data_IF_058350252781
#
_entry.id   IF_058350252781
#
_cell.length_a   1.000
_cell.length_b   1.000
_cell.length_c   1.000
_cell.angle_alpha   90.00
_cell.angle_beta   90.00
_cell.angle_gamma   90.00
#
_symmetry.space_group_name_H-M   'P 1'
#
loop_
_entity.id
_entity.type
_entity.pdbx_description
1 polymer ?
#
# COMPACT_ATOMS: atom_id res chain seq x y z
N UNK A 1 23.87 19.74 -19.11
CA UNK A 1 23.28 18.56 -18.42
C UNK A 1 22.16 19.21 -17.84
N UNK A 2 20.87 18.89 -17.51
CA UNK A 2 20.31 19.13 -16.68
C UNK A 2 20.50 18.66 -14.91
N UNK A 3 20.56 19.70 -14.36
CA UNK A 3 20.83 19.10 -13.38
C UNK A 3 19.79 18.98 -12.05
N UNK A 4 19.69 18.09 -11.37
CA UNK A 4 19.01 17.80 -10.55
C UNK A 4 18.91 18.54 -9.09
N UNK A 5 17.41 18.58 -8.37
CA UNK A 5 17.33 19.37 -7.15
C UNK A 5 18.36 19.01 -6.31
N UNK A 6 18.61 19.98 -5.24
CA UNK A 6 19.12 19.78 -4.57
C UNK A 6 18.99 18.23 -3.16
N UNK A 7 17.91 18.70 -2.83
CA UNK A 7 17.05 17.54 -2.53
C UNK A 7 17.08 16.07 -2.63
N UNK A 8 17.43 15.63 -4.30
CA UNK A 8 17.72 14.55 -4.53
C UNK A 8 19.12 14.27 -3.99
N UNK A 9 20.05 14.64 -3.33
CA UNK A 9 21.56 14.34 -3.12
C UNK A 9 21.32 13.29 -1.55
N UNK A 10 20.60 13.90 -0.89
CA UNK A 10 20.16 13.69 0.42
C UNK A 10 19.12 12.39 0.86
N UNK A 11 18.99 11.58 0.06
CA UNK A 11 18.44 10.38 0.00
C UNK A 11 19.06 9.16 0.26
N UNK A 12 19.09 8.39 1.19
CA UNK A 12 19.75 6.98 1.44
C UNK A 12 19.07 5.82 0.37
N UNK A 13 19.66 5.09 -0.13
CA UNK A 13 19.24 3.61 -1.02
C UNK A 13 18.53 2.79 0.00
N UNK A 14 17.74 2.26 -0.90
CA UNK A 14 17.29 1.18 0.01
C UNK A 14 18.54 -0.52 -0.08
N UNK A 15 18.73 -0.64 0.87
CA UNK A 15 19.65 -1.78 0.56
C UNK A 15 19.77 -2.50 0.39
N UNK A 16 18.11 -3.11 0.85
CA UNK A 16 17.20 -4.39 1.15
C UNK A 16 17.04 -5.04 -0.52
N UNK A 17 16.86 -3.79 -1.33
CA UNK A 17 16.64 -4.32 -2.65
C UNK A 17 17.87 -4.96 -3.06
N UNK A 18 19.77 -4.71 -3.04
CA UNK A 18 20.16 -5.55 -3.27
C UNK A 18 20.46 -6.94 -2.57
N UNK A 19 20.03 -6.87 -1.60
CA UNK A 19 20.04 -8.37 -0.86
C UNK A 19 18.93 -8.64 -1.73
N UNK A 20 17.60 -8.68 -2.04
CA UNK A 20 16.43 -9.72 -2.62
C UNK A 20 17.18 -9.92 -4.03
N UNK A 21 18.12 -8.91 -5.03
CA UNK A 21 18.27 -9.43 -6.10
C UNK A 21 19.67 -10.39 -5.69
N UNK A 22 20.11 -10.17 -4.58
CA UNK A 22 21.47 -11.92 -4.44
C UNK A 22 20.44 -12.62 -4.72
N UNK A 23 19.45 -12.88 -3.46
CA UNK A 23 19.00 -13.83 -3.00
C UNK A 23 18.18 -14.41 -4.59
N UNK A 24 17.24 -13.89 -5.39
CA UNK A 24 16.92 -14.03 -6.49
C UNK A 24 18.12 -14.86 -7.43
N UNK A 25 19.45 -13.96 -7.21
CA UNK A 25 20.55 -14.78 -7.77
C UNK A 25 20.94 -16.22 -8.32
N UNK A 26 20.94 -16.06 -6.52
CA UNK A 26 20.93 -17.55 -5.78
C UNK A 26 20.00 -18.79 -5.99
N UNK A 27 18.83 -18.19 -5.39
CA UNK A 27 17.96 -19.39 -6.05
C UNK A 27 17.84 -19.71 -7.49
N UNK A 28 17.70 -18.69 -8.09
CA UNK A 28 18.14 -19.09 -9.95
C UNK A 28 18.94 -20.02 -10.72
N UNK A 29 20.19 -19.82 -9.49
CA UNK A 29 21.03 -21.10 -9.67
C UNK A 29 20.96 -22.14 -9.04
N UNK A 30 20.03 -22.52 -8.57
CA UNK A 30 19.48 -23.61 -7.74
C UNK A 30 19.45 -23.53 -6.14
N UNK A 31 20.00 -22.52 -5.19
CA UNK A 31 20.28 -22.62 -3.91
C UNK A 31 18.74 -22.64 -2.90
N UNK A 32 18.50 -23.35 -2.37
CA UNK A 32 17.36 -23.02 -1.44
C UNK A 32 17.88 -22.00 -0.68
N UNK A 33 16.55 -21.48 -0.81
CA UNK A 33 16.82 -20.19 0.21
C UNK A 33 15.19 -19.90 1.03
N UNK A 34 15.13 -19.28 1.78
CA UNK A 34 13.95 -18.83 2.71
C UNK A 34 14.22 -17.90 2.76
N UNK A 35 12.80 -16.91 2.10
CA UNK A 35 12.68 -15.42 2.68
C UNK A 35 11.85 -15.49 3.89
N UNK A 36 12.85 -13.99 4.72
CA UNK A 36 12.75 -13.96 6.21
C UNK A 36 12.29 -12.64 6.06
N UNK A 37 13.08 -11.27 5.14
CA UNK A 37 12.70 -10.24 4.78
C UNK A 37 11.38 -9.78 4.22
N UNK A 38 10.35 -10.10 4.01
CA UNK A 38 9.40 -9.96 2.83
C UNK A 38 8.22 -9.34 4.09
N UNK A 39 8.16 -8.15 4.03
CA UNK A 39 7.43 -6.89 4.59
C UNK A 39 5.82 -6.83 4.41
N UNK A 40 5.38 -7.82 3.54
CA UNK A 40 3.85 -7.90 3.21
C UNK A 40 3.61 -9.39 3.67
N UNK A 41 2.06 -9.68 4.04
CA UNK A 41 1.37 -10.68 4.19
C UNK A 41 1.73 -12.18 3.07
N UNK A 42 1.85 -13.31 3.36
CA UNK A 42 1.57 -14.22 2.63
C UNK A 42 0.47 -14.54 2.20
N UNK A 43 -0.78 -14.02 2.17
CA UNK A 43 -2.35 -13.74 1.72
C UNK A 43 -2.34 -12.83 0.84
N UNK A 44 -3.87 -13.07 0.20
CA UNK A 44 -4.35 -12.04 -0.58
C UNK A 44 -5.17 -10.94 -0.25
N UNK A 45 -6.13 -10.09 -0.76
CA UNK A 45 -7.26 -9.35 0.42
C UNK A 45 -8.80 -10.45 0.05
N UNK A 46 -9.44 -10.23 1.35
CA UNK A 46 -10.20 -11.44 1.55
C UNK A 46 -11.36 -11.20 0.34
N UNK A 47 -12.57 -11.99 0.05
CA UNK A 47 -13.12 -12.50 -1.18
C UNK A 47 -13.82 -11.20 -1.16
N UNK A 48 -14.37 -10.45 -0.09
CA UNK A 48 -15.60 -9.53 -0.43
C UNK A 48 -14.56 -8.18 -0.56
N UNK A 49 -13.62 -8.35 -0.25
CA UNK A 49 -12.73 -6.56 -0.73
C UNK A 49 -12.57 -7.10 -2.71
N UNK A 50 -12.26 -7.94 -2.88
CA UNK A 50 -12.01 -8.62 -4.46
C UNK A 50 -13.41 -8.53 -4.91
N UNK A 51 -14.66 -8.84 -4.64
CA UNK A 51 -15.53 -8.43 -5.10
C UNK A 51 -16.87 -7.13 -5.29
N UNK A 52 -16.15 -6.66 -4.37
CA UNK A 52 -16.47 -5.28 -3.58
C UNK A 52 -15.30 -4.56 -5.21
N UNK A 53 -14.32 -4.90 -5.45
CA UNK A 53 -13.79 -4.27 -6.90
C UNK A 53 -13.94 -4.19 -7.84
N UNK A 54 -14.38 -5.65 -8.43
CA UNK A 54 -15.28 -5.82 -9.06
C UNK A 54 -16.49 -5.33 -9.72
N UNK A 55 -16.95 -5.48 -8.03
CA UNK A 55 -18.79 -4.39 -8.78
C UNK A 55 -18.34 -3.10 -8.80
N UNK A 56 -17.34 -2.46 -8.56
CA UNK A 56 -17.18 -1.04 -8.39
C UNK A 56 -16.34 -0.82 -9.95
N UNK A 57 -15.85 -2.23 -10.66
CA UNK A 57 -15.24 -1.64 -11.82
C UNK A 57 -16.71 -1.88 -13.37
N UNK A 58 -17.37 -2.50 -12.47
CA UNK A 58 -18.51 -3.00 -13.52
C UNK A 58 -19.62 -1.98 -13.44
N UNK A 59 -19.32 -1.25 -12.42
CA UNK A 59 -20.08 0.03 -12.21
C UNK A 59 -19.85 1.24 -13.09
N UNK A 60 -18.41 1.45 -13.40
CA UNK A 60 -17.68 2.21 -14.13
C UNK A 60 -16.69 3.66 -13.30
N UNK A 61 -16.84 2.83 -12.28
CA UNK A 61 -16.62 3.97 -10.83
C UNK A 61 -15.04 3.78 -10.88
N UNK A 62 -14.35 4.13 -12.02
CA UNK A 62 -13.54 4.68 -12.34
C UNK A 62 -12.70 6.22 -12.44
N UNK A 63 -13.54 6.84 -12.22
CA UNK A 63 -13.42 8.71 -12.62
C UNK A 63 -11.99 9.05 -11.41
N UNK A 64 -11.92 10.25 -11.06
CA UNK A 64 -11.61 11.10 -10.51
C UNK A 64 -12.29 10.96 -8.89
N UNK A 65 -12.05 10.78 -7.78
CA UNK A 65 -12.25 10.85 -6.39
C UNK A 65 -12.07 12.52 -5.75
N UNK A 66 -12.57 12.52 -5.14
CA UNK A 66 -12.22 14.05 -4.24
C UNK A 66 -10.52 13.69 -3.78
N UNK A 67 -9.79 14.60 -3.42
CA UNK A 67 -8.73 14.84 -3.30
C UNK A 67 -8.48 14.04 -1.94
N UNK A 68 -9.48 14.28 -0.95
CA UNK A 68 -9.18 13.83 0.50
C UNK A 68 -10.23 12.11 0.48
N UNK A 69 -10.53 11.89 -0.44
CA UNK A 69 -11.12 10.50 -0.73
C UNK A 69 -12.54 10.56 -0.65
N UNK A 70 -13.31 9.52 -0.85
CA UNK A 70 -14.69 9.68 -1.49
C UNK A 70 -15.35 9.79 0.43
N UNK A 71 -16.64 10.70 0.43
CA UNK A 71 -16.93 10.72 1.73
C UNK A 71 -17.35 9.37 2.80
N UNK A 72 -18.06 8.46 1.56
CA UNK A 72 -18.51 7.31 2.85
C UNK A 72 -17.33 6.43 3.31
N UNK A 73 -15.91 6.59 2.55
CA UNK A 73 -14.94 5.87 2.94
C UNK A 73 -14.17 6.77 4.22
N UNK A 74 -14.12 8.14 4.14
CA UNK A 74 -13.85 8.86 5.40
C UNK A 74 -14.70 8.77 6.52
N UNK A 75 -16.03 8.80 6.12
CA UNK A 75 -16.87 8.12 7.17
C UNK A 75 -16.67 6.92 8.16
N UNK A 76 -16.24 5.80 7.19
CA UNK A 76 -16.54 4.25 7.84
C UNK A 76 -14.95 3.94 8.67
N UNK A 77 -13.93 4.95 8.18
CA UNK A 77 -12.77 5.01 8.88
C UNK A 77 -12.84 5.79 10.06
N UNK A 78 -13.06 6.78 10.02
CA UNK A 78 -13.73 7.62 11.53
C UNK A 78 -14.30 6.45 12.56
N UNK A 79 -16.06 6.18 12.35
CA UNK A 79 -16.57 4.76 12.98
C UNK A 79 -15.79 3.69 13.24
N UNK A 80 -14.66 3.34 12.12
CA UNK A 80 -13.72 2.48 12.77
C UNK A 80 -12.59 2.46 13.67
N UNK A 81 -12.32 3.83 14.42
CA UNK A 81 -11.41 4.35 15.39
C UNK A 81 -12.51 4.47 16.58
N UNK A 82 -13.81 4.69 16.05
CA UNK A 82 -14.46 4.81 17.52
C UNK A 82 -14.81 3.23 18.33
N UNK A 83 -14.79 2.52 17.00
CA UNK A 83 -15.52 1.31 17.48
C UNK A 83 -14.10 0.31 17.66
N UNK A 84 -12.91 0.47 17.06
CA UNK A 84 -11.86 -0.27 17.73
C UNK A 84 -11.14 0.07 18.93
N UNK A 85 -10.59 1.43 18.66
CA UNK A 85 -10.46 2.35 20.20
C UNK A 85 -10.72 3.23 20.37
N UNK A 86 -11.94 3.13 20.65
CA UNK A 86 -12.79 4.12 21.49
C UNK A 86 -12.85 5.79 20.84
N UNK A 87 -11.89 5.89 20.31
CA UNK A 87 -11.64 7.03 19.31
C UNK A 87 -12.49 8.08 18.42
N UNK A 88 -13.29 8.94 19.22
CA UNK A 88 -14.10 9.66 17.90
C UNK A 88 -13.36 10.70 17.13
N UNK A 89 -13.21 10.31 15.80
CA UNK A 89 -12.80 11.45 14.92
C UNK A 89 -13.32 12.09 14.12
N UNK A 90 -13.45 13.21 13.90
CA UNK A 90 -14.02 13.75 12.59
C UNK A 90 -13.82 13.53 11.43
N UNK A 91 -14.97 12.53 10.45
CA UNK A 91 -14.55 12.40 9.08
C UNK A 91 -13.37 13.28 8.41
N UNK A 92 -13.64 14.77 8.62
CA UNK A 92 -13.08 15.49 7.93
C UNK A 92 -11.34 15.73 8.29
N UNK A 93 -10.93 15.06 9.19
CA UNK A 93 -9.44 15.17 9.62
C UNK A 93 -8.77 13.45 9.05
N UNK A 94 -9.64 12.74 7.96
CA UNK A 94 -9.72 11.11 7.49
C UNK A 94 -9.13 12.08 5.78
N UNK A 95 -8.00 11.56 5.30
CA UNK A 95 -7.65 11.96 4.05
C UNK A 95 -6.89 10.82 3.22
#
# INVERSE_FOLDING_TARGET
>A
MPRFASRTQNFLTFQVVELFKEAQALQAAGKDIISMGIGEPDFTAPVQVVEALQNAAAAGLSGYSPPAGLSALRELIAEFYETQFGARINPARVI
#
